data_IF_744924599189
#
_entry.id   IF_744924599189
#
_cell.length_a   1.000
_cell.length_b   1.000
_cell.length_c   1.000
_cell.angle_alpha   90.00
_cell.angle_beta   90.00
_cell.angle_gamma   90.00
#
_symmetry.space_group_name_H-M   'P 1'
#
loop_
_entity.id
_entity.type
_entity.pdbx_description
1 polymer ?
#
# COMPACT_ATOMS: atom_id res chain seq x y z
N UNK A 1 -11.52 -37.33 63.23
CA UNK A 1 -12.99 -36.96 63.25
C UNK A 1 -12.96 -36.51 61.51
N UNK A 2 -13.42 -37.14 60.58
CA UNK A 2 -13.25 -36.93 59.30
C UNK A 2 -14.49 -36.91 58.97
N UNK A 3 -15.09 -35.29 59.04
CA UNK A 3 -16.53 -35.09 58.55
C UNK A 3 -16.21 -34.69 56.97
N UNK A 4 -16.80 -35.98 56.38
CA UNK A 4 -16.83 -35.84 54.83
C UNK A 4 -18.58 -35.58 55.33
N UNK A 5 -18.42 -33.70 55.07
CA UNK A 5 -19.44 -33.21 54.12
C UNK A 5 -20.01 -33.77 53.21
N UNK A 6 -21.47 -34.97 53.35
CA UNK A 6 -21.95 -35.45 52.22
C UNK A 6 -22.53 -34.07 51.05
N UNK A 7 -21.85 -33.90 50.00
CA UNK A 7 -21.95 -32.39 49.28
C UNK A 7 -23.89 -32.71 48.57
N UNK A 8 -25.09 -31.77 49.20
CA UNK A 8 -26.01 -32.28 48.18
C UNK A 8 -25.85 -32.70 46.86
N UNK A 9 -26.34 -33.56 46.61
CA UNK A 9 -27.09 -33.96 45.39
C UNK A 9 -26.91 -32.48 43.98
N UNK A 10 -27.86 -31.80 44.58
CA UNK A 10 -27.47 -30.30 43.82
C UNK A 10 -26.81 -29.44 44.08
N UNK A 11 -25.63 -29.43 44.81
CA UNK A 11 -24.03 -28.85 45.05
C UNK A 11 -23.40 -29.83 43.88
N UNK A 12 -23.38 -31.21 43.51
CA UNK A 12 -22.26 -31.50 42.82
C UNK A 12 -23.43 -31.44 40.96
N UNK A 13 -24.41 -31.18 41.26
CA UNK A 13 -24.85 -30.63 39.79
C UNK A 13 -24.66 -29.32 39.29
N UNK A 14 -24.64 -28.39 40.46
CA UNK A 14 -24.02 -27.10 40.08
C UNK A 14 -22.48 -27.00 39.69
N UNK A 15 -21.77 -27.84 40.76
CA UNK A 15 -20.18 -27.88 40.56
C UNK A 15 -19.99 -28.45 39.09
N UNK A 16 -20.54 -29.78 38.44
CA UNK A 16 -20.57 -29.98 37.16
C UNK A 16 -20.71 -29.16 36.44
N UNK A 17 -21.67 -28.36 36.49
CA UNK A 17 -22.44 -27.38 35.28
C UNK A 17 -21.21 -26.01 35.41
N UNK A 18 -20.75 -25.50 36.86
CA UNK A 18 -19.59 -24.39 36.84
C UNK A 18 -18.29 -24.92 35.95
N UNK A 19 -18.07 -26.33 36.24
CA UNK A 19 -16.85 -26.64 35.73
C UNK A 19 -16.67 -26.89 34.30
N UNK A 20 -18.20 -27.13 33.51
CA UNK A 20 -18.72 -26.90 32.22
C UNK A 20 -18.68 -25.82 31.35
N UNK A 21 -19.25 -24.90 32.18
CA UNK A 21 -19.42 -23.41 31.41
C UNK A 21 -18.58 -22.23 31.61
N UNK A 22 -17.32 -22.37 32.73
CA UNK A 22 -16.23 -21.86 33.06
C UNK A 22 -15.41 -21.42 32.07
N UNK A 23 -14.86 -23.39 31.29
CA UNK A 23 -13.78 -22.98 30.16
C UNK A 23 -14.47 -22.43 28.42
N UNK A 24 -16.10 -23.26 28.20
CA UNK A 24 -16.68 -22.26 27.12
C UNK A 24 -16.90 -20.65 27.23
N UNK A 25 -17.06 -20.39 28.13
CA UNK A 25 -17.15 -18.94 28.74
C UNK A 25 -15.80 -18.79 28.19
N UNK A 26 -14.58 -19.27 28.66
CA UNK A 26 -13.05 -18.61 28.22
C UNK A 26 -12.80 -19.07 26.65
N UNK A 27 -13.46 -19.95 26.28
CA UNK A 27 -13.13 -20.01 24.84
C UNK A 27 -13.94 -19.24 24.03
N UNK A 28 -15.16 -19.07 24.20
CA UNK A 28 -15.95 -18.43 23.55
C UNK A 28 -15.06 -16.50 23.39
N UNK A 29 -14.81 -15.98 24.81
CA UNK A 29 -13.87 -14.94 24.98
C UNK A 29 -12.60 -14.76 23.82
N UNK A 30 -12.23 -15.84 23.97
CA UNK A 30 -10.67 -15.97 22.92
C UNK A 30 -10.77 -16.14 21.94
N UNK A 31 -12.00 -16.29 21.38
CA UNK A 31 -12.45 -16.50 19.81
C UNK A 31 -12.41 -15.49 19.33
N UNK A 32 -13.63 -14.84 20.27
CA UNK A 32 -13.91 -13.42 19.83
C UNK A 32 -12.91 -12.12 19.99
N UNK A 33 -11.94 -12.09 20.91
CA UNK A 33 -10.81 -11.33 20.68
C UNK A 33 -9.80 -11.92 20.03
N UNK A 34 -9.78 -13.13 19.27
CA UNK A 34 -8.99 -13.36 17.97
C UNK A 34 -9.64 -13.14 16.96
N UNK A 35 -10.92 -13.08 16.94
CA UNK A 35 -11.46 -12.86 15.52
C UNK A 35 -11.38 -11.27 15.17
N UNK A 36 -11.91 -10.65 16.18
CA UNK A 36 -11.25 -9.31 16.56
C UNK A 36 -10.04 -8.65 15.75
N UNK A 37 -8.64 -9.25 16.44
CA UNK A 37 -7.68 -8.62 15.92
C UNK A 37 -7.13 -9.30 14.56
N UNK A 38 -7.76 -10.33 14.12
CA UNK A 38 -7.74 -10.54 12.13
C UNK A 38 -8.55 -9.65 11.84
N UNK A 39 -10.19 -9.36 12.12
CA UNK A 39 -10.69 -8.46 11.57
C UNK A 39 -10.02 -6.81 11.17
N UNK A 40 -9.22 -6.49 12.31
CA UNK A 40 -9.05 -4.92 12.31
C UNK A 40 -7.53 -5.43 11.51
N UNK A 41 -6.72 -6.43 11.37
CA UNK A 41 -5.67 -5.99 10.63
C UNK A 41 -6.05 -6.32 9.17
N UNK A 42 -6.99 -7.22 8.74
CA UNK A 42 -7.25 -7.20 7.52
C UNK A 42 -8.07 -5.93 6.73
N UNK A 43 -8.92 -5.12 8.06
CA UNK A 43 -9.15 -3.70 7.70
C UNK A 43 -7.82 -2.96 7.09
N UNK A 44 -6.91 -3.38 7.82
CA UNK A 44 -5.88 -2.61 7.42
C UNK A 44 -5.28 -2.52 5.94
N UNK A 45 -4.96 -4.16 5.87
CA UNK A 45 -4.75 -4.50 4.49
C UNK A 45 -5.16 -3.87 3.66
N UNK A 46 -6.49 -4.32 3.58
CA UNK A 46 -7.41 -4.10 2.63
C UNK A 46 -7.20 -2.63 2.08
N UNK A 47 -7.23 -1.28 3.21
CA UNK A 47 -7.27 0.08 3.39
C UNK A 47 -6.00 0.57 2.19
N UNK A 48 -4.86 0.07 2.77
CA UNK A 48 -3.87 -0.12 2.25
C UNK A 48 -3.61 -0.39 0.90
N UNK A 49 -3.86 -1.46 0.20
CA UNK A 49 -4.20 -1.98 -0.92
C UNK A 49 -4.93 -1.11 -1.59
N UNK A 50 -5.80 -0.45 -1.51
CA UNK A 50 -7.05 0.17 -1.94
C UNK A 50 -6.04 1.32 -2.01
N UNK A 51 -5.57 2.35 -1.29
CA UNK A 51 -4.48 3.18 -1.35
C UNK A 51 -3.86 3.22 -2.62
N UNK A 52 -2.71 2.09 -2.11
CA UNK A 52 -1.94 1.85 -3.41
C UNK A 52 -2.46 1.41 -5.15
N UNK A 53 -3.71 0.98 -4.79
CA UNK A 53 -4.54 0.49 -6.45
C UNK A 53 -4.76 2.19 -6.91
N UNK A 54 -5.54 2.91 -5.94
CA UNK A 54 -6.31 4.40 -6.60
C UNK A 54 -4.92 5.45 -6.85
N UNK A 55 -3.63 4.88 -6.21
CA UNK A 55 -2.97 5.98 -6.40
C UNK A 55 -1.97 5.56 -7.79
N UNK A 56 -1.61 4.58 -8.42
CA UNK A 56 -0.98 3.74 -9.34
C UNK A 56 -1.87 3.72 -10.36
N UNK A 57 -3.38 3.87 -10.46
CA UNK A 57 -4.14 4.33 -11.79
C UNK A 57 -4.03 6.10 -11.79
N UNK A 58 -4.21 6.62 -10.84
CA UNK A 58 -3.81 8.17 -10.89
C UNK A 58 -2.74 8.64 -11.36
N UNK A 59 -1.35 8.36 -10.96
CA UNK A 59 0.03 8.01 -10.89
C UNK A 59 -0.11 7.75 -12.82
N UNK A 60 -0.43 6.59 -12.91
CA UNK A 60 -0.05 6.12 -14.73
C UNK A 60 -0.93 7.06 -15.79
N UNK A 61 -2.05 8.14 -14.99
CA UNK A 61 -2.63 8.50 -16.39
C UNK A 61 -2.31 9.78 -16.18
N UNK A 62 -1.98 10.46 -14.92
CA UNK A 62 -1.34 11.88 -15.47
C UNK A 62 0.16 12.03 -15.75
N UNK A 63 0.80 10.40 -15.57
CA UNK A 63 2.60 10.67 -16.46
C UNK A 63 2.49 10.17 -17.66
N UNK A 64 1.50 9.36 -18.31
CA UNK A 64 0.91 9.00 -19.86
C UNK A 64 0.52 9.94 -20.35
N UNK A 65 0.28 11.50 -19.49
CA UNK A 65 -0.52 12.33 -19.96
C UNK A 65 0.59 13.21 -20.71
N UNK A 66 0.83 13.59 -19.32
CA UNK A 66 2.62 14.55 -18.99
C UNK A 66 3.70 13.79 -20.07
N UNK A 67 4.08 12.75 -20.30
CA UNK A 67 4.93 12.32 -20.80
C UNK A 67 3.93 12.23 -22.82
N UNK A 68 2.48 12.15 -22.77
CA UNK A 68 2.47 12.76 -24.55
C UNK A 68 2.14 14.13 -24.74
N UNK A 69 2.28 14.73 -23.88
CA UNK A 69 2.59 16.39 -24.13
C UNK A 69 4.03 16.32 -24.28
N UNK A 70 4.98 16.29 -23.68
CA UNK A 70 6.41 16.37 -24.21
C UNK A 70 6.80 15.94 -25.57
N UNK A 71 5.91 15.02 -25.65
CA UNK A 71 6.33 14.17 -26.97
C UNK A 71 5.94 15.14 -28.65
N UNK A 72 4.69 15.51 -27.65
CA UNK A 72 3.86 16.04 -28.96
C UNK A 72 3.45 17.57 -29.10
N UNK A 73 3.73 18.23 -28.25
CA UNK A 73 4.05 19.54 -27.97
C UNK A 73 4.63 20.46 -27.51
N UNK A 74 5.37 20.61 -28.52
CA UNK A 74 7.20 21.62 -28.14
C UNK A 74 6.92 22.39 -27.28
N UNK A 75 5.83 23.78 -27.70
CA UNK A 75 5.84 24.87 -26.86
C UNK A 75 5.60 24.36 -24.87
N UNK A 76 5.04 23.29 -24.85
CA UNK A 76 4.26 23.04 -23.09
C UNK A 76 5.57 21.78 -22.84
N UNK A 77 5.92 21.20 -23.80
CA UNK A 77 7.00 20.22 -23.31
C UNK A 77 8.50 21.46 -22.48
N UNK A 78 8.42 22.73 -22.84
CA UNK A 78 9.45 22.80 -22.76
C UNK A 78 9.18 23.48 -21.47
N UNK A 79 8.41 24.18 -20.73
CA UNK A 79 7.39 24.43 -19.66
C UNK A 79 7.33 23.06 -18.82
N UNK A 80 6.90 21.80 -19.13
CA UNK A 80 6.80 20.67 -18.20
C UNK A 80 8.46 19.65 -18.25
N UNK A 81 9.51 20.23 -18.39
CA UNK A 81 11.16 20.16 -18.79
C UNK A 81 11.28 20.97 -17.62
N UNK A 82 10.90 22.07 -17.41
CA UNK A 82 11.80 23.42 -16.82
C UNK A 82 11.34 23.22 -15.29
N UNK A 83 9.71 22.76 -15.50
CA UNK A 83 9.19 22.67 -13.62
C UNK A 83 9.81 21.46 -13.23
N UNK A 84 10.59 20.61 -14.05
CA UNK A 84 10.51 19.09 -13.52
C UNK A 84 9.71 18.24 -13.10
N UNK A 85 8.63 18.64 -13.40
CA UNK A 85 6.88 17.92 -13.28
C UNK A 85 6.94 16.31 -13.53
N UNK A 86 7.78 15.68 -14.59
CA UNK A 86 7.49 14.18 -14.60
C UNK A 86 8.37 13.70 -13.36
N UNK A 87 9.69 14.15 -12.83
CA UNK A 87 10.53 14.28 -12.02
C UNK A 87 10.00 14.10 -10.24
N UNK A 88 9.04 15.37 -10.51
CA UNK A 88 8.46 15.22 -9.26
C UNK A 88 7.43 14.49 -8.75
N UNK A 89 6.63 14.06 -10.12
CA UNK A 89 6.12 12.87 -9.82
C UNK A 89 6.46 11.69 -9.95
N UNK A 90 7.17 11.15 -10.42
CA UNK A 90 7.85 9.78 -9.88
C UNK A 90 8.56 9.79 -8.86
N UNK A 91 9.14 10.76 -8.16
CA UNK A 91 9.37 11.10 -6.42
C UNK A 91 8.28 11.19 -5.80
N UNK A 92 7.57 11.54 -5.60
CA UNK A 92 6.13 11.53 -5.36
C UNK A 92 5.83 9.62 -5.20
N UNK A 93 5.79 9.55 -6.07
CA UNK A 93 5.28 7.95 -6.13
C UNK A 93 6.37 7.03 -5.61
N UNK A 94 7.37 7.53 -5.08
CA UNK A 94 8.66 6.60 -4.54
C UNK A 94 8.61 6.77 -3.33
N UNK A 95 7.89 7.92 -2.94
CA UNK A 95 8.08 8.21 -1.78
C UNK A 95 6.78 6.98 -0.68
N UNK A 96 5.37 7.53 -2.09
CA UNK A 96 3.98 6.69 -1.38
C UNK A 96 4.77 5.09 -1.55
N UNK A 97 4.97 4.38 -2.06
CA UNK A 97 5.54 3.54 -2.76
C UNK A 97 6.61 2.79 -1.26
N UNK A 98 7.59 3.58 -0.98
CA UNK A 98 8.38 3.55 0.11
C UNK A 98 7.74 3.30 1.69
N UNK A 99 7.17 4.35 1.76
CA UNK A 99 6.14 4.27 2.84
C UNK A 99 5.38 2.60 3.10
N UNK A 100 4.17 2.54 1.94
CA UNK A 100 3.67 1.32 1.90
C UNK A 100 4.85 0.17 2.17
N UNK A 101 5.98 0.00 1.56
CA UNK A 101 6.81 -1.15 1.64
C UNK A 101 7.61 -1.25 3.14
N UNK A 102 7.72 -0.01 4.33
CA UNK A 102 8.24 0.17 5.26
C UNK A 102 7.22 -0.68 6.28
N UNK A 103 6.09 -0.16 5.74
CA UNK A 103 4.92 -0.93 6.31
C UNK A 103 4.12 -1.94 5.73
N UNK A 104 4.54 -2.74 4.99
CA UNK A 104 4.02 -4.47 4.67
C UNK A 104 4.25 -5.62 5.65
N UNK A 105 3.88 -6.19 6.36
CA UNK A 105 3.77 -6.77 7.22
C UNK A 105 4.24 -8.40 6.51
N UNK A 106 4.01 -8.68 4.90
CA UNK A 106 4.43 -9.84 4.41
C UNK A 106 5.49 -10.10 3.57
N UNK A 107 6.53 -10.67 3.88
CA UNK A 107 7.63 -10.60 2.94
C UNK A 107 7.45 -10.57 1.09
N UNK A 108 5.91 -11.41 0.69
CA UNK A 108 5.26 -10.97 -0.71
C UNK A 108 4.97 -9.67 -0.67
N UNK A 109 4.47 -9.00 -0.31
CA UNK A 109 4.24 -7.71 -0.40
C UNK A 109 5.28 -7.01 -0.68
N UNK A 110 6.38 -6.50 0.15
CA UNK A 110 7.83 -6.50 0.38
C UNK A 110 8.22 -6.41 -0.81
N UNK A 111 8.42 -7.71 -1.47
CA UNK A 111 8.72 -7.84 -2.89
C UNK A 111 8.39 -7.49 -3.76
N UNK A 112 6.61 -7.87 -4.21
CA UNK A 112 5.74 -6.52 -5.00
C UNK A 112 6.43 -5.07 -4.85
N UNK A 113 5.99 -4.45 -4.01
CA UNK A 113 6.62 -3.21 -3.56
C UNK A 113 7.81 -2.45 -4.22
N UNK A 114 9.00 -3.54 -3.64
CA UNK A 114 10.44 -3.40 -4.35
C UNK A 114 10.56 -3.63 -5.72
N UNK A 115 9.73 -4.48 -6.36
CA UNK A 115 9.71 -4.19 -7.89
C UNK A 115 9.11 -2.79 -8.12
N UNK A 116 7.76 -2.82 -7.90
CA UNK A 116 7.66 -1.40 -8.44
C UNK A 116 8.37 -0.30 -8.02
N UNK A 117 9.18 -0.38 -7.09
CA UNK A 117 10.30 0.74 -6.90
C UNK A 117 10.95 0.59 -7.75
N UNK A 118 11.76 -0.14 -8.40
CA UNK A 118 12.86 -0.77 -9.18
C UNK A 118 12.03 -0.59 -10.67
N UNK A 119 10.95 -0.52 -11.27
CA UNK A 119 10.41 0.35 -12.23
C UNK A 119 10.20 1.31 -12.36
N UNK A 120 10.31 2.02 -11.10
CA UNK A 120 9.89 3.74 -10.97
C UNK A 120 11.36 4.71 -11.38
N UNK A 121 12.52 3.59 -10.77
CA UNK A 121 14.01 3.89 -11.56
C UNK A 121 14.26 3.84 -13.25
N UNK A 122 13.72 2.71 -13.61
CA UNK A 122 13.36 2.95 -14.71
C UNK A 122 12.46 3.83 -15.64
N UNK A 123 11.50 3.69 -15.05
CA UNK A 123 10.55 4.92 -15.98
C UNK A 123 11.58 6.31 -15.65
N UNK A 124 11.97 6.78 -14.65
CA UNK A 124 12.80 8.35 -14.32
C UNK A 124 14.56 7.90 -15.11
N UNK A 125 14.62 7.04 -15.17
CA UNK A 125 16.14 7.22 -16.52
C UNK A 125 15.30 7.40 -18.22
N UNK A 126 14.05 6.34 -18.62
CA UNK A 126 13.43 6.78 -19.76
C UNK A 126 12.93 8.25 -20.03
N UNK A 127 12.00 8.70 -18.72
CA UNK A 127 11.67 10.22 -19.10
C UNK A 127 12.90 10.93 -19.29
N UNK A 128 14.15 11.19 -18.57
CA UNK A 128 15.61 11.65 -18.78
C UNK A 128 15.99 11.92 -20.35
N UNK A 129 15.57 10.38 -20.44
CA UNK A 129 16.30 10.50 -22.21
C UNK A 129 15.26 11.12 -22.97
N UNK A 130 14.00 10.96 -22.76
CA UNK A 130 12.90 11.15 -23.65
C UNK A 130 12.97 13.24 -23.72
N UNK A 131 12.87 14.02 -22.26
CA UNK A 131 12.91 15.17 -22.14
C UNK A 131 14.75 15.72 -22.67
N UNK A 132 15.54 14.78 -22.83
CA UNK A 132 16.94 15.54 -23.19
C UNK A 132 16.90 15.19 -24.76
N UNK A 133 15.94 14.44 -25.42
CA UNK A 133 16.07 13.78 -26.90
C UNK A 133 14.76 15.16 -27.10
N UNK A 134 14.12 15.65 -26.80
CA UNK A 134 12.89 16.97 -26.92
C UNK A 134 13.55 18.01 -26.98
N UNK A 135 14.29 18.11 -25.75
CA UNK A 135 14.64 19.66 -25.71
C UNK A 135 15.91 19.71 -27.07
N UNK A 136 16.27 18.39 -27.57
CA UNK A 136 17.62 18.70 -28.73
C UNK A 136 16.51 18.93 -29.96
N UNK A 137 15.45 18.44 -30.11
CA UNK A 137 14.52 18.24 -31.41
C UNK A 137 13.82 20.16 -31.14
N UNK A 138 13.85 20.42 -30.18
CA UNK A 138 13.08 22.11 -30.04
C UNK A 138 13.86 22.93 -30.45
N UNK A 139 15.76 22.59 -29.70
CA UNK A 139 16.66 23.59 -30.66
C UNK A 139 16.54 23.58 -32.22
N UNK A 140 16.96 22.54 -32.83
CA UNK A 140 16.52 22.28 -33.60
C UNK A 140 15.81 23.04 -34.94
N UNK A 141 14.62 23.19 -33.87
CA UNK A 141 13.54 24.27 -35.04
C UNK A 141 13.69 25.20 -34.70
N UNK A 142 14.44 25.88 -33.59
CA UNK A 142 14.42 27.33 -33.31
C UNK A 142 15.87 27.89 -34.26
N UNK A 143 16.25 27.09 -34.76
CA UNK A 143 17.46 27.24 -35.59
C UNK A 143 17.28 27.38 -36.89
N UNK A 144 15.89 26.72 -37.17
CA UNK A 144 15.82 26.83 -38.89
C UNK A 144 14.87 27.87 -39.21
N UNK A 145 14.68 28.35 -38.22
CA UNK A 145 13.58 29.95 -38.71
C UNK A 145 14.32 31.30 -38.24
N UNK A 146 16.04 30.64 -38.00
CA UNK A 146 16.64 32.68 -37.95
C UNK A 146 17.27 32.25 -39.19
#
# INVERSE_FOLDING_TARGET
>A
MNVRKKFSLKNRLYLLLLICVIPLTVMITYLLFMINNVSSKYDHIVEKITKANAYNIGFKEDIDYVMYIIVVNSERAEELVDTQKPQKMIKEAREVFGELAEDADSAYAKQRLSRILKSLDTLEKRVQEIEEDALVSGSYETNMES
#
